data_IF_644930824302
#
_entry.id   IF_644930824302
#
_cell.length_a   1.000
_cell.length_b   1.000
_cell.length_c   1.000
_cell.angle_alpha   90.00
_cell.angle_beta   90.00
_cell.angle_gamma   90.00
#
_symmetry.space_group_name_H-M   'P 1'
#
loop_
_entity.id
_entity.type
_entity.pdbx_description
1 polymer ?
#
# COMPACT_ATOMS: atom_id res chain seq x y z
N UNK A 1 20.54 8.50 -3.35
CA UNK A 1 19.76 8.09 -2.12
C UNK A 1 18.45 8.71 -1.57
N UNK A 2 17.95 8.26 -0.95
CA UNK A 2 16.67 8.57 -0.64
C UNK A 2 16.68 8.58 1.20
N UNK A 3 16.85 9.68 2.61
CA UNK A 3 16.84 9.98 3.45
C UNK A 3 16.05 9.51 3.84
N UNK A 4 16.09 8.59 5.15
CA UNK A 4 15.66 7.65 5.50
C UNK A 4 15.50 8.09 7.48
N UNK A 5 14.16 8.89 7.80
CA UNK A 5 14.07 8.95 9.64
C UNK A 5 13.54 7.72 10.26
N UNK A 6 13.83 7.29 10.99
CA UNK A 6 13.57 6.40 12.12
C UNK A 6 12.25 5.96 12.11
N UNK A 7 11.18 4.65 11.42
CA UNK A 7 9.91 4.16 11.03
C UNK A 7 10.07 3.05 12.17
N UNK A 8 8.98 2.79 12.66
CA UNK A 8 8.45 1.52 13.07
C UNK A 8 7.45 1.30 12.54
N UNK A 9 7.62 -0.24 11.99
CA UNK A 9 5.68 -0.71 11.57
C UNK A 9 5.46 -0.84 12.99
N UNK A 10 3.56 -0.63 12.66
CA UNK A 10 2.40 -0.50 13.97
C UNK A 10 1.60 -1.28 12.92
N UNK A 11 -0.14 -1.92 13.16
CA UNK A 11 -0.73 -2.26 12.32
C UNK A 11 -1.49 -1.11 12.57
N UNK A 12 -2.38 -0.94 11.08
CA UNK A 12 -3.59 -0.10 10.65
C UNK A 12 -4.93 -0.68 11.53
N UNK A 13 -4.95 0.26 12.13
CA UNK A 13 -6.33 0.96 13.13
C UNK A 13 -7.29 1.61 12.53
N UNK A 14 -8.78 1.19 12.66
CA UNK A 14 -10.04 2.26 12.71
C UNK A 14 -9.52 3.75 12.65
N UNK A 15 -9.09 4.24 13.40
CA UNK A 15 -8.62 5.84 13.32
C UNK A 15 -7.70 6.22 12.18
N UNK A 16 -6.97 5.14 11.66
CA UNK A 16 -6.21 5.70 10.94
C UNK A 16 -7.45 6.11 8.99
N UNK A 17 -8.00 4.96 8.94
CA UNK A 17 -9.47 4.87 8.20
C UNK A 17 -9.93 6.58 8.44
N UNK A 18 -10.26 7.30 9.40
CA UNK A 18 -10.44 8.57 9.57
C UNK A 18 -9.40 9.35 9.14
N UNK A 19 -8.72 9.58 9.61
CA UNK A 19 -7.48 10.32 9.91
C UNK A 19 -6.27 10.66 8.46
N UNK A 20 -6.71 9.81 7.87
CA UNK A 20 -6.10 9.52 6.28
C UNK A 20 -6.77 10.07 4.90
N UNK A 21 -6.56 10.95 3.98
CA UNK A 21 -7.53 10.61 2.63
C UNK A 21 -7.07 9.67 1.84
N UNK A 22 -6.31 9.10 1.77
CA UNK A 22 -5.57 7.82 1.00
C UNK A 22 -4.80 6.53 2.03
N UNK A 23 -5.88 5.75 1.91
CA UNK A 23 -4.97 3.87 2.15
C UNK A 23 -4.43 3.34 0.96
N UNK A 24 -3.37 3.40 0.80
CA UNK A 24 -2.69 2.70 -0.32
C UNK A 24 -2.15 1.41 0.31
N UNK A 25 -2.76 0.04 -0.44
CA UNK A 25 -2.38 -1.01 0.03
C UNK A 25 -1.49 -1.57 -1.30
N UNK A 26 -0.64 -2.21 -1.13
CA UNK A 26 0.61 -3.17 -1.85
C UNK A 26 0.07 -4.70 -2.71
N UNK A 27 -1.18 -5.15 -1.81
CA UNK A 27 -1.15 -6.56 -2.52
C UNK A 27 -2.78 -6.85 -2.33
N UNK A 28 -3.22 -7.82 -2.36
CA UNK A 28 -4.95 -8.32 -2.35
C UNK A 28 -4.66 -8.86 -0.72
N UNK A 29 -3.82 -9.05 0.05
CA UNK A 29 -3.92 -9.43 0.85
C UNK A 29 -3.84 -8.28 2.09
N UNK A 30 -3.49 -7.78 1.86
CA UNK A 30 -3.80 -5.91 2.64
C UNK A 30 -4.86 -5.74 2.26
N UNK A 31 -5.70 -5.72 0.94
CA UNK A 31 -7.18 -5.61 0.66
C UNK A 31 -7.97 -6.54 2.24
N UNK A 32 -7.90 -7.92 1.89
CA UNK A 32 -8.70 -8.51 2.89
C UNK A 32 -8.35 -7.91 4.25
N UNK A 33 -7.41 -8.21 4.57
CA UNK A 33 -6.66 -8.03 6.29
C UNK A 33 -7.48 -6.64 6.29
N UNK A 34 -7.36 -5.33 5.61
CA UNK A 34 -7.88 -4.32 6.18
C UNK A 34 -9.23 -4.57 6.13
N UNK A 35 -9.38 -4.85 4.99
CA UNK A 35 -11.39 -4.85 5.46
C UNK A 35 -11.60 -5.74 6.54
N UNK A 36 -11.06 -6.26 7.03
CA UNK A 36 -11.39 -7.03 8.82
C UNK A 36 -10.93 -6.11 9.87
N UNK A 37 -10.23 -4.87 9.71
CA UNK A 37 -9.86 -3.98 10.46
C UNK A 37 -10.69 -2.54 10.50
N UNK A 38 -11.45 -2.12 9.28
CA UNK A 38 -11.93 -0.98 9.28
C UNK A 38 -13.75 -1.53 8.44
N UNK A 39 -13.58 -2.22 8.21
CA UNK A 39 -15.13 -2.81 7.42
C UNK A 39 -15.11 -2.53 6.27
N UNK A 40 -16.22 -1.81 5.63
CA UNK A 40 -16.14 -1.27 3.87
C UNK A 40 -15.64 -0.04 3.96
N UNK A 41 -15.42 0.11 2.86
CA UNK A 41 -14.51 1.00 2.68
C UNK A 41 -15.79 2.23 1.99
N UNK A 42 -16.79 2.99 3.06
CA UNK A 42 -17.60 4.06 2.70
C UNK A 42 -17.41 4.89 1.79
N UNK A 43 -15.93 5.24 2.37
CA UNK A 43 -15.22 6.78 1.73
C UNK A 43 -14.91 6.59 0.12
N UNK A 44 -14.33 5.12 -0.24
CA UNK A 44 -13.69 5.01 -1.27
C UNK A 44 -11.90 5.58 -1.24
N UNK A 45 -11.63 5.52 -0.02
CA UNK A 45 -10.73 5.78 0.39
C UNK A 45 -8.94 4.56 0.16
N UNK A 46 -9.44 3.54 0.12
CA UNK A 46 -8.46 2.40 -0.39
C UNK A 46 -8.72 1.89 -1.81
N UNK A 47 -6.89 2.58 -2.19
CA UNK A 47 -6.23 2.13 -3.14
C UNK A 47 -5.70 1.30 -3.42
N UNK A 48 -5.20 0.30 -4.52
CA UNK A 48 -3.92 -0.34 -5.11
C UNK A 48 -3.19 0.31 -5.40
N UNK A 49 -1.86 0.34 -4.88
CA UNK A 49 -0.60 1.37 -5.49
C UNK A 49 -0.49 1.36 -7.27
N UNK A 50 -0.47 0.11 -7.30
CA UNK A 50 -0.50 -0.30 -9.08
C UNK A 50 -1.69 0.16 -10.00
N UNK A 51 -2.67 0.65 -8.94
CA UNK A 51 -3.81 1.03 -10.11
C UNK A 51 -3.68 2.98 -10.80
N UNK A 52 -2.95 3.80 -9.84
CA UNK A 52 -2.67 4.80 -10.12
C UNK A 52 -1.42 4.90 -11.43
N UNK A 53 -0.95 3.41 -12.21
CA UNK A 53 -0.06 2.99 -13.36
C UNK A 53 -1.43 2.73 -14.32
N UNK A 54 -2.55 2.41 -14.15
CA UNK A 54 -3.40 1.87 -14.78
C UNK A 54 -3.32 -0.02 -14.52
N UNK A 55 -2.58 -0.54 -13.65
CA UNK A 55 -2.73 -1.59 -13.24
C UNK A 55 -3.02 -2.21 -12.36
N UNK A 56 -3.59 -3.38 -12.53
CA UNK A 56 -4.47 -4.89 -11.68
C UNK A 56 -3.54 -5.25 -10.65
N UNK A 57 -2.00 -5.53 -10.80
CA UNK A 57 -1.39 -6.42 -10.43
C UNK A 57 -0.87 -6.04 -8.82
N UNK A 58 -0.44 -6.84 -8.15
CA UNK A 58 0.38 -6.90 -6.49
C UNK A 58 1.61 -6.24 -7.22
N UNK A 59 2.50 -5.00 -6.22
CA UNK A 59 3.59 -5.15 -5.84
C UNK A 59 4.28 -6.19 -5.34
N UNK A 60 5.33 -6.54 -5.82
CA UNK A 60 5.99 -7.94 -5.93
C UNK A 60 6.85 -7.60 -4.42
N UNK A 61 6.40 -8.57 -3.79
CA UNK A 61 6.49 -8.06 -2.49
C UNK A 61 8.17 -9.08 -2.13
N UNK A 62 8.97 -8.29 -1.60
CA UNK A 62 10.58 -8.58 -1.19
C UNK A 62 10.53 -9.89 -0.33
N UNK A 63 10.06 -9.70 0.97
CA UNK A 63 9.35 -11.22 1.99
C UNK A 63 9.54 -12.27 1.08
N UNK A 64 8.55 -12.78 0.08
CA UNK A 64 8.20 -13.83 -0.80
C UNK A 64 9.01 -14.01 -1.92
N UNK A 65 9.54 -12.85 -2.68
CA UNK A 65 10.52 -12.86 -3.91
C UNK A 65 11.98 -12.58 -3.49
N UNK A 66 12.17 -12.27 -2.45
CA UNK A 66 13.80 -11.61 -1.96
C UNK A 66 14.57 -10.85 -3.06
N UNK A 67 13.46 -10.31 -4.46
CA UNK A 67 14.12 -9.31 -4.77
C UNK A 67 13.28 -8.00 -4.71
N UNK A 68 14.42 -6.96 -4.01
CA UNK A 68 14.06 -5.55 -3.24
C UNK A 68 13.79 -4.57 -4.99
N UNK A 69 14.55 -4.90 -5.94
CA UNK A 69 14.88 -3.73 -6.96
C UNK A 69 13.23 -3.81 -8.11
N UNK A 70 13.05 -5.36 -7.98
CA UNK A 70 11.37 -5.10 -8.55
C UNK A 70 10.11 -4.32 -7.55
N UNK A 71 10.28 -4.60 -6.46
CA UNK A 71 9.39 -3.95 -5.42
C UNK A 71 9.49 -2.31 -5.18
N UNK A 72 11.18 -2.19 -5.67
CA UNK A 72 11.61 -0.50 -5.93
C UNK A 72 10.78 -0.23 -7.00
N UNK A 73 10.69 -0.65 -7.96
CA UNK A 73 10.36 -0.22 -9.62
C UNK A 73 8.76 -0.16 -9.56
N UNK A 74 8.52 -1.00 -8.98
CA UNK A 74 6.43 -0.94 -8.71
C UNK A 74 6.00 0.49 -7.81
N UNK A 75 6.52 0.27 -6.81
CA UNK A 75 6.76 0.98 -5.55
C UNK A 75 7.13 2.75 -6.40
N UNK A 76 7.83 2.95 -6.91
CA UNK A 76 8.38 4.65 -7.35
C UNK A 76 7.37 4.46 -8.55
N UNK A 77 6.90 3.98 -9.53
CA UNK A 77 6.42 4.06 -10.77
C UNK A 77 4.50 4.34 -10.34
N UNK A 78 4.14 3.97 -9.18
CA UNK A 78 3.06 3.94 -8.38
C UNK A 78 2.95 5.48 -7.84
N UNK A 79 4.38 5.57 -6.85
CA UNK A 79 4.51 7.14 -6.14
C UNK A 79 4.64 8.33 -7.52
N UNK A 80 4.90 8.04 -8.15
CA UNK A 80 5.52 9.23 -9.73
C UNK A 80 3.70 8.82 -9.98
N UNK A 81 3.08 8.56 -10.02
CA UNK A 81 1.59 8.29 -10.76
C UNK A 81 0.26 8.84 -9.57
N UNK A 82 0.72 8.88 -8.21
CA UNK A 82 -0.16 9.00 -7.70
C UNK A 82 -0.23 10.68 -7.30
#
# INVERSE_FOLDING_TARGET
>A
GIPYTRRKARQVTMEDYYNFDYLIIMDENNARNLKRIIGDDVDFKVYKAMSFIGESCDVKDPWYTGNFDETYDDVSRSCDAL
#
